data_IF_816281612926
#
_entry.id   IF_816281612926
#
_cell.length_a   1.000
_cell.length_b   1.000
_cell.length_c   1.000
_cell.angle_alpha   90.00
_cell.angle_beta   90.00
_cell.angle_gamma   90.00
#
_symmetry.space_group_name_H-M   'P 1'
#
loop_
_entity.id
_entity.type
_entity.pdbx_description
1 polymer ?
#
# COMPACT_ATOMS: atom_id res chain seq x y z
N UNK A 1 9.25 0.89 -25.55
CA UNK A 1 7.94 2.69 -24.59
C UNK A 1 8.87 2.48 -23.47
N UNK A 2 9.30 3.77 -22.73
CA UNK A 2 9.25 4.42 -21.74
C UNK A 2 8.15 5.00 -20.62
N UNK A 3 7.50 4.33 -19.71
CA UNK A 3 6.47 5.18 -19.07
C UNK A 3 7.03 5.62 -17.27
N UNK A 4 6.34 6.53 -17.20
CA UNK A 4 6.72 6.95 -15.80
C UNK A 4 6.25 6.10 -14.70
N UNK A 5 6.47 5.68 -13.94
CA UNK A 5 5.71 4.57 -12.71
C UNK A 5 5.13 5.69 -11.77
N UNK A 6 5.30 6.85 -12.10
CA UNK A 6 3.94 7.98 -11.07
C UNK A 6 2.98 8.36 -11.94
N UNK A 7 2.61 8.03 -12.96
CA UNK A 7 1.62 8.85 -14.00
C UNK A 7 0.08 7.92 -13.96
N UNK A 8 -0.49 8.25 -13.17
CA UNK A 8 -1.83 7.47 -13.71
C UNK A 8 -2.97 8.09 -14.78
N UNK A 9 -3.02 7.16 -16.15
CA UNK A 9 -3.76 7.45 -17.07
C UNK A 9 -4.67 8.34 -17.46
N UNK A 10 -6.05 7.56 -16.11
CA UNK A 10 -7.12 7.92 -16.38
C UNK A 10 -8.00 7.20 -17.19
N UNK A 11 -8.62 7.23 -17.78
CA UNK A 11 -9.95 6.39 -18.45
C UNK A 11 -9.14 6.13 -19.82
N UNK A 12 -8.11 6.53 -20.49
CA UNK A 12 -7.12 6.64 -21.89
C UNK A 12 -6.76 5.12 -22.01
N UNK A 13 -6.72 4.23 -22.97
CA UNK A 13 -7.21 2.90 -22.99
C UNK A 13 -5.87 2.73 -24.49
N UNK A 14 -5.41 4.02 -24.89
CA UNK A 14 -4.04 4.13 -25.70
C UNK A 14 -2.88 4.68 -25.24
N UNK A 15 -1.53 4.07 -25.88
CA UNK A 15 -0.40 5.11 -25.84
C UNK A 15 -1.01 6.54 -26.47
N UNK A 16 -0.35 7.36 -25.34
CA UNK A 16 -0.97 8.50 -25.80
C UNK A 16 0.38 9.29 -26.52
N UNK A 17 1.05 8.45 -27.18
CA UNK A 17 1.70 9.29 -28.25
C UNK A 17 2.74 8.25 -28.91
N UNK A 18 2.96 8.77 -30.05
CA UNK A 18 3.63 8.12 -31.45
C UNK A 18 5.12 7.92 -30.87
N UNK A 19 6.06 7.04 -32.14
CA UNK A 19 7.53 7.14 -31.78
C UNK A 19 8.36 8.24 -31.35
N UNK A 20 7.80 9.61 -32.22
CA UNK A 20 8.77 10.50 -32.50
C UNK A 20 8.69 12.02 -31.20
N UNK A 21 7.43 10.85 -30.76
CA UNK A 21 6.68 12.45 -29.31
C UNK A 21 7.28 12.00 -28.22
N UNK A 22 6.85 12.62 -27.32
CA UNK A 22 6.57 12.40 -25.74
C UNK A 22 5.61 13.10 -25.44
N UNK A 23 4.65 12.15 -24.37
CA UNK A 23 3.90 12.90 -23.52
C UNK A 23 4.06 13.17 -21.77
N UNK A 24 3.44 14.72 -21.64
CA UNK A 24 4.29 15.40 -21.09
C UNK A 24 2.49 15.18 -19.80
N UNK A 25 2.69 15.30 -18.55
CA UNK A 25 2.42 16.38 -17.92
C UNK A 25 2.25 17.37 -17.38
N UNK A 26 2.00 18.69 -17.17
CA UNK A 26 2.47 19.51 -16.95
C UNK A 26 3.69 20.16 -17.45
N UNK A 27 5.03 19.72 -16.80
CA UNK A 27 6.39 19.83 -17.07
C UNK A 27 7.15 18.22 -16.54
N UNK A 28 6.54 17.16 -16.65
CA UNK A 28 7.05 15.70 -16.50
C UNK A 28 6.33 15.07 -17.54
N UNK A 29 7.73 14.60 -18.15
CA UNK A 29 7.65 13.38 -18.93
C UNK A 29 6.77 12.62 -18.70
N UNK A 30 5.96 11.48 -18.98
CA UNK A 30 5.06 10.62 -18.83
C UNK A 30 5.39 9.66 -19.72
N UNK A 31 5.58 9.80 -20.98
CA UNK A 31 5.58 8.54 -22.01
C UNK A 31 6.97 8.80 -23.38
N UNK A 32 7.61 7.76 -23.34
CA UNK A 32 8.22 8.19 -24.54
C UNK A 32 8.65 6.78 -25.28
N UNK A 33 8.97 7.24 -26.53
CA UNK A 33 9.36 5.74 -26.90
C UNK A 33 10.98 5.83 -27.43
N UNK A 34 11.60 4.51 -27.23
CA UNK A 34 12.68 4.70 -27.00
C UNK A 34 13.66 3.80 -28.70
N UNK A 35 14.32 4.47 -29.11
CA UNK A 35 15.28 4.12 -30.65
C UNK A 35 16.02 3.27 -30.08
N UNK A 36 16.29 2.46 -30.91
CA UNK A 36 17.30 1.16 -30.78
C UNK A 36 19.00 2.03 -30.31
N UNK A 37 19.52 1.86 -29.55
CA UNK A 37 20.61 2.10 -28.43
C UNK A 37 20.40 3.74 -27.84
N UNK A 38 19.25 3.97 -27.84
CA UNK A 38 19.00 5.13 -26.82
C UNK A 38 19.20 4.97 -25.57
N UNK A 39 18.80 3.29 -25.10
CA UNK A 39 18.38 3.03 -23.84
C UNK A 39 20.28 2.32 -23.60
N UNK A 40 20.80 2.90 -22.85
CA UNK A 40 22.51 2.17 -22.09
C UNK A 40 22.30 1.68 -20.67
N UNK A 41 22.51 0.70 -19.80
CA UNK A 41 22.35 0.71 -18.78
C UNK A 41 22.57 1.82 -17.91
N UNK A 42 21.74 2.50 -17.30
CA UNK A 42 21.69 3.80 -16.25
C UNK A 42 21.27 3.50 -14.62
N UNK A 43 21.92 3.92 -13.86
CA UNK A 43 21.98 3.65 -12.32
C UNK A 43 20.64 4.21 -12.25
N UNK A 44 19.66 3.28 -11.31
CA UNK A 44 18.63 4.05 -11.27
C UNK A 44 18.00 5.64 -10.42
N UNK A 45 19.17 5.79 -9.92
CA UNK A 45 18.58 7.37 -9.61
C UNK A 45 18.89 8.36 -10.47
N UNK A 46 19.40 7.88 -12.05
CA UNK A 46 19.35 8.68 -12.96
C UNK A 46 18.36 8.62 -14.21
N UNK A 47 17.29 7.63 -13.83
CA UNK A 47 16.36 6.76 -15.00
C UNK A 47 15.43 7.91 -15.31
N UNK A 48 15.15 8.83 -14.07
CA UNK A 48 14.04 10.33 -13.82
C UNK A 48 14.86 11.33 -15.28
N UNK A 49 15.70 11.67 -14.77
CA UNK A 49 16.94 12.84 -15.50
C UNK A 49 17.44 11.97 -17.11
N UNK A 50 17.65 10.97 -17.07
CA UNK A 50 17.17 9.79 -18.76
C UNK A 50 15.98 10.01 -19.42
N UNK A 51 15.11 9.62 -18.85
CA UNK A 51 13.25 9.88 -19.19
C UNK A 51 12.96 11.34 -19.82
N UNK A 52 13.53 12.58 -19.09
CA UNK A 52 13.54 13.60 -19.24
C UNK A 52 14.19 14.12 -20.53
N UNK A 53 16.01 14.13 -20.45
CA UNK A 53 16.63 14.11 -21.51
C UNK A 53 15.84 13.39 -23.05
N UNK A 54 15.69 12.12 -22.77
CA UNK A 54 14.87 12.00 -24.33
C UNK A 54 13.73 12.04 -24.78
N UNK A 55 12.84 12.40 -23.70
CA UNK A 55 11.64 13.08 -24.06
C UNK A 55 11.57 14.73 -24.53
N UNK A 56 12.65 15.41 -23.94
CA UNK A 56 12.84 16.59 -24.59
C UNK A 56 13.66 16.68 -26.19
N UNK A 57 13.71 15.64 -26.11
CA UNK A 57 14.49 15.52 -27.73
C UNK A 57 13.27 15.16 -28.86
N UNK A 58 11.70 14.81 -28.59
CA UNK A 58 11.00 14.52 -29.26
C UNK A 58 10.02 15.51 -28.89
N UNK A 59 8.74 15.58 -29.83
CA UNK A 59 7.36 16.66 -30.52
C UNK A 59 7.05 16.30 -28.88
N UNK A 60 6.60 17.56 -27.86
CA UNK A 60 5.71 17.98 -26.72
C UNK A 60 4.12 17.34 -27.21
N UNK A 61 3.49 16.61 -26.82
CA UNK A 61 2.44 15.74 -26.55
C UNK A 61 1.43 16.27 -25.38
N UNK A 62 0.86 17.10 -25.07
CA UNK A 62 0.06 17.26 -23.64
C UNK A 62 -0.61 16.09 -23.66
N UNK A 63 -0.67 15.43 -22.21
CA UNK A 63 -1.87 14.48 -22.13
C UNK A 63 -2.29 14.84 -20.64
N UNK A 64 -3.34 13.75 -20.84
CA UNK A 64 -4.24 13.94 -19.20
C UNK A 64 -3.50 12.88 -18.41
N UNK A 65 -4.61 13.00 -17.47
CA UNK A 65 -3.69 11.91 -16.43
C UNK A 65 -3.01 12.81 -14.85
N UNK A 66 -2.73 12.33 -14.35
CA UNK A 66 -2.29 12.63 -12.75
C UNK A 66 -0.93 11.77 -12.39
N UNK A 67 0.05 12.83 -11.99
CA UNK A 67 1.27 12.28 -11.30
C UNK A 67 0.89 12.19 -9.82
N UNK A 68 1.17 10.90 -9.03
CA UNK A 68 1.54 10.81 -7.91
C UNK A 68 2.75 11.28 -7.92
N UNK A 69 2.94 12.42 -6.56
CA UNK A 69 3.94 12.95 -5.86
C UNK A 69 4.37 12.32 -4.79
N UNK A 70 3.50 11.64 -3.97
CA UNK A 70 3.32 11.29 -2.13
C UNK A 70 2.55 9.67 -2.25
N UNK A 71 3.15 9.36 -1.51
CA UNK A 71 2.59 7.69 -0.92
C UNK A 71 0.71 7.88 -0.78
N UNK A 72 0.86 8.88 0.15
CA UNK A 72 -1.05 9.16 0.30
C UNK A 72 -1.24 9.69 -0.65
N UNK A 73 -0.97 9.81 -1.94
CA UNK A 73 -1.93 10.20 -3.34
C UNK A 73 -2.53 9.07 -3.92
N UNK A 74 -1.55 7.62 -3.69
CA UNK A 74 -2.43 6.71 -4.32
C UNK A 74 -3.29 6.33 -3.30
N UNK A 75 -3.89 6.51 -1.88
CA UNK A 75 -5.08 6.04 -1.09
C UNK A 75 -6.12 6.60 -1.66
N UNK A 76 -5.38 8.82 -1.07
CA UNK A 76 -6.63 9.56 -1.76
C UNK A 76 -7.30 9.14 -2.83
N UNK A 77 -6.62 9.00 -4.32
CA UNK A 77 -7.06 8.30 -5.39
C UNK A 77 -8.03 7.39 -5.59
N UNK A 78 -7.46 6.15 -5.23
CA UNK A 78 -7.87 5.17 -4.73
C UNK A 78 -9.39 5.15 -4.85
N UNK A 79 -10.45 5.64 -4.26
CA UNK A 79 -11.75 5.60 -4.08
C UNK A 79 -12.00 5.56 -5.65
N UNK A 80 -11.79 6.77 -6.21
CA UNK A 80 -11.90 7.68 -7.68
C UNK A 80 -11.74 6.44 -8.71
N UNK A 81 -10.58 5.95 -8.50
CA UNK A 81 -9.98 4.72 -9.58
C UNK A 81 -10.86 3.63 -9.31
N UNK A 82 -10.88 3.11 -8.30
CA UNK A 82 -12.13 1.98 -8.40
C UNK A 82 -13.72 1.97 -9.03
N UNK A 83 -13.46 3.13 -9.45
CA UNK A 83 -15.26 3.93 -10.31
C UNK A 83 -14.84 3.59 -11.64
N UNK A 84 -13.65 4.10 -12.40
CA UNK A 84 -13.31 4.68 -13.25
C UNK A 84 -12.70 3.34 -14.21
N UNK A 85 -12.26 2.57 -13.22
CA UNK A 85 -11.59 1.17 -13.58
C UNK A 85 -13.35 -0.12 -13.91
N UNK A 86 -14.10 0.47 -12.80
CA UNK A 86 -14.56 -0.98 -13.07
C UNK A 86 -15.68 -1.25 -14.44
N UNK A 87 -15.85 -0.57 -15.43
CA UNK A 87 -16.33 -0.38 -16.71
C UNK A 87 -15.39 -1.27 -17.57
N UNK A 88 -14.20 -1.35 -16.98
CA UNK A 88 -13.08 -1.69 -17.72
C UNK A 88 -13.27 -3.77 -17.50
N UNK A 89 -13.45 -3.93 -16.08
CA UNK A 89 -13.63 -5.21 -15.73
C UNK A 89 -14.04 -6.06 -16.14
N UNK A 90 -13.89 -7.51 -16.75
CA UNK A 90 -13.86 -8.78 -17.34
C UNK A 90 -15.23 -9.24 -16.75
N UNK A 91 -15.93 -9.07 -15.44
CA UNK A 91 -16.96 -9.92 -14.66
C UNK A 91 -18.02 -8.83 -14.65
N UNK A 92 -18.94 -8.96 -15.68
CA UNK A 92 -20.11 -8.09 -15.35
C UNK A 92 -20.78 -9.29 -14.54
N UNK A 93 -21.59 -9.70 -13.62
CA UNK A 93 -22.06 -10.80 -13.02
C UNK A 93 -23.10 -10.93 -13.44
N UNK A 94 -23.46 -11.71 -14.32
CA UNK A 94 -24.95 -12.09 -14.77
C UNK A 94 -25.83 -12.50 -13.38
N UNK A 95 -26.66 -11.91 -12.97
CA UNK A 95 -27.50 -12.14 -11.42
C UNK A 95 -26.58 -12.87 -10.72
N UNK A 96 -25.97 -12.25 -10.03
CA UNK A 96 -25.27 -12.51 -8.54
C UNK A 96 -26.67 -13.48 -7.57
N UNK A 97 -27.05 -14.34 -7.28
CA UNK A 97 -28.06 -14.93 -6.35
C UNK A 97 -27.84 -16.02 -5.73
N UNK A 98 -27.22 -15.79 -4.23
CA UNK A 98 -27.04 -16.61 -2.94
C UNK A 98 -27.96 -16.66 -1.92
N UNK A 99 -28.68 -17.62 -1.54
CA UNK A 99 -29.35 -17.19 -0.33
C UNK A 99 -28.62 -16.68 0.97
N UNK A 100 -29.07 -15.98 1.72
CA UNK A 100 -28.78 -14.99 2.58
C UNK A 100 -27.50 -14.18 2.15
N UNK A 101 -27.09 -14.01 1.25
CA UNK A 101 -26.28 -12.88 0.88
C UNK A 101 -27.23 -11.63 0.32
N UNK A 102 -27.01 -10.12 1.54
CA UNK A 102 -27.76 -9.24 1.28
C UNK A 102 -26.93 -8.35 -0.01
N UNK A 103 -27.79 -7.52 -0.89
CA UNK A 103 -27.36 -7.12 -1.77
C UNK A 103 -27.90 -5.28 -1.51
N UNK A 104 -27.26 -4.47 -1.06
CA UNK A 104 -27.90 -3.06 -1.09
C UNK A 104 -27.34 -2.45 -2.30
N UNK A 105 -28.66 -1.70 -2.94
CA UNK A 105 -28.08 -0.92 -3.95
C UNK A 105 -28.08 -1.20 -5.41
N UNK A 106 -27.34 -1.04 -6.66
CA UNK A 106 -27.66 -1.65 -8.24
C UNK A 106 -27.31 -2.63 -7.99
N UNK A 107 -27.30 -3.83 -8.52
CA UNK A 107 -26.41 -4.88 -9.14
C UNK A 107 -25.66 -4.85 -10.17
N UNK A 108 -25.81 -3.73 -10.91
CA UNK A 108 -25.29 -3.27 -12.07
C UNK A 108 -23.90 -2.81 -11.53
N UNK A 109 -23.88 -2.61 -10.15
CA UNK A 109 -22.22 -2.13 -9.39
C UNK A 109 -21.92 -3.28 -8.81
N UNK A 110 -21.63 -3.87 -9.18
CA UNK A 110 -21.68 -5.54 -8.68
C UNK A 110 -20.63 -6.09 -9.69
N UNK A 111 -19.83 -6.81 -9.33
CA UNK A 111 -19.09 -7.76 -10.50
C UNK A 111 -18.55 -8.53 -9.50
N UNK A 112 -18.84 -10.34 -9.29
CA UNK A 112 -18.31 -11.02 -8.92
C UNK A 112 -18.23 -12.27 -9.96
N UNK A 113 -17.10 -12.49 -9.45
CA UNK A 113 -16.60 -14.01 -10.25
C UNK A 113 -17.45 -15.14 -9.98
N UNK A 114 -17.44 -16.16 -10.95
CA UNK A 114 -18.64 -17.49 -10.50
C UNK A 114 -17.95 -18.13 -9.86
N UNK A 115 -16.30 -18.24 -10.08
CA UNK A 115 -15.46 -18.84 -8.86
C UNK A 115 -14.99 -18.14 -7.25
N UNK A 116 -15.87 -16.77 -6.86
CA UNK A 116 -15.49 -16.40 -6.14
C UNK A 116 -16.61 -17.57 -5.23
N UNK A 117 -16.27 -17.15 -3.89
CA UNK A 117 -17.05 -18.23 -2.71
C UNK A 117 -17.18 -17.29 -1.62
N UNK A 118 -19.17 -16.40 -1.51
CA UNK A 118 -19.29 -15.88 -1.04
C UNK A 118 -20.56 -16.29 0.14
N UNK A 119 -20.22 -16.54 1.42
CA UNK A 119 -20.63 -17.37 2.42
C UNK A 119 -22.21 -16.46 2.86
N UNK A 120 -23.58 -17.22 3.12
CA UNK A 120 -24.31 -16.41 3.63
C UNK A 120 -24.03 -15.35 4.96
N UNK A 121 -24.76 -14.45 5.02
CA UNK A 121 -24.91 -13.29 6.14
C UNK A 121 -23.90 -12.19 5.65
N UNK A 122 -23.64 -12.20 4.42
CA UNK A 122 -22.80 -11.10 3.78
C UNK A 122 -23.24 -10.41 3.42
N UNK A 123 -23.28 -9.08 3.71
CA UNK A 123 -23.86 -7.94 3.47
C UNK A 123 -23.10 -7.35 2.00
N UNK A 124 -23.59 -6.27 1.01
CA UNK A 124 -22.90 -5.88 -0.01
C UNK A 124 -23.79 -4.72 -0.73
N UNK A 125 -22.99 -3.52 -0.23
CA UNK A 125 -23.46 -2.26 -0.77
C UNK A 125 -22.80 -1.74 -1.51
N UNK A 126 -23.77 -1.39 -2.65
CA UNK A 126 -23.07 -0.63 -3.78
C UNK A 126 -23.97 0.40 -4.05
N UNK A 127 -24.49 1.15 -3.07
CA UNK A 127 -24.99 2.68 -3.32
C UNK A 127 -24.40 3.68 -2.83
N UNK A 128 -23.12 3.46 -2.81
CA UNK A 128 -21.68 4.54 -3.08
C UNK A 128 -20.90 4.47 -3.98
N UNK A 129 -20.58 3.02 -4.68
CA UNK A 129 -19.73 2.80 -5.74
C UNK A 129 -19.93 1.53 -6.07
N UNK A 130 -18.91 0.73 -7.29
CA UNK A 130 -18.95 -0.63 -8.00
C UNK A 130 -18.20 -1.39 -6.42
N UNK A 131 -18.63 -2.64 -6.58
CA UNK A 131 -18.20 -3.53 -5.62
C UNK A 131 -17.10 -4.67 -6.61
N UNK A 132 -16.01 -4.82 -6.62
CA UNK A 132 -15.34 -6.27 -7.24
C UNK A 132 -15.21 -6.52 -6.20
N UNK A 133 -15.37 -8.73 -6.46
CA UNK A 133 -14.74 -9.78 -6.12
C UNK A 133 -14.24 -10.86 -7.01
N UNK A 134 -13.01 -10.82 -6.73
CA UNK A 134 -12.02 -11.95 -7.87
C UNK A 134 -12.13 -13.45 -8.04
N UNK A 135 -11.79 -14.09 -8.62
CA UNK A 135 -11.58 -15.39 -8.77
C UNK A 135 -10.72 -16.01 -7.36
N UNK A 136 -11.26 -17.01 -6.64
CA UNK A 136 -11.13 -17.81 -5.56
C UNK A 136 -11.15 -17.12 -4.15
N UNK A 137 -11.83 -16.05 -4.09
CA UNK A 137 -11.49 -14.75 -3.12
C UNK A 137 -12.83 -15.78 -2.23
N UNK A 138 -12.93 -15.99 -1.11
CA UNK A 138 -13.31 -16.27 -0.30
C UNK A 138 -14.06 -14.73 0.79
N UNK A 139 -15.45 -14.52 0.90
CA UNK A 139 -16.08 -13.94 1.86
C UNK A 139 -16.49 -14.38 2.96
N UNK A 140 -15.91 -14.55 4.06
CA UNK A 140 -16.64 -15.71 5.44
C UNK A 140 -18.22 -14.76 5.72
N UNK A 141 -18.92 -15.57 6.07
CA UNK A 141 -20.22 -14.96 7.14
C UNK A 141 -19.92 -13.72 7.95
N UNK A 142 -20.88 -12.77 7.94
CA UNK A 142 -20.66 -11.67 9.12
C UNK A 142 -19.64 -10.65 8.47
N UNK A 143 -19.54 -10.45 6.99
CA UNK A 143 -18.68 -9.40 6.58
C UNK A 143 -19.99 -8.65 5.32
N UNK A 144 -19.43 -7.15 5.85
CA UNK A 144 -19.64 -6.28 5.37
C UNK A 144 -18.88 -5.66 4.33
N UNK A 145 -18.91 -5.48 2.78
CA UNK A 145 -18.49 -4.88 1.64
C UNK A 145 -19.28 -3.38 1.44
N UNK A 146 -18.57 -2.05 1.16
CA UNK A 146 -19.03 -1.08 0.64
C UNK A 146 -18.22 -0.69 -0.86
N UNK A 147 -19.14 -0.48 -1.04
CA UNK A 147 -18.42 0.00 -2.79
C UNK A 147 -17.83 1.87 -2.50
N UNK A 148 -17.33 1.97 -3.52
CA UNK A 148 -16.31 1.52 -4.21
C UNK A 148 -15.00 0.85 -3.88
N UNK A 149 -15.16 -0.64 -3.92
CA UNK A 149 -14.62 -1.48 -3.09
C UNK A 149 -13.44 -2.71 -4.10
N UNK A 150 -12.28 -3.29 -3.99
CA UNK A 150 -12.20 -4.05 -4.99
C UNK A 150 -11.78 -5.37 -3.86
N UNK A 151 -11.44 -6.72 -4.20
CA UNK A 151 -11.02 -7.60 -3.55
C UNK A 151 -10.88 -8.73 -4.44
N UNK A 152 -9.44 -8.66 -4.88
CA UNK A 152 -8.32 -9.91 -5.12
C UNK A 152 -8.52 -11.10 -5.30
N UNK A 153 -8.17 -11.77 -6.41
CA UNK A 153 -8.62 -13.10 -6.43
C UNK A 153 -7.70 -13.84 -4.97
N UNK A 154 -7.95 -14.80 -5.10
CA UNK A 154 -7.94 -15.59 -3.87
C UNK A 154 -7.46 -15.29 -2.57
N UNK A 155 -7.99 -13.70 -2.53
CA UNK A 155 -8.17 -13.34 -0.89
C UNK A 155 -9.26 -13.81 0.01
N UNK A 156 -8.96 -13.84 1.47
CA UNK A 156 -9.89 -14.30 2.48
C UNK A 156 -10.20 -12.65 3.11
N UNK A 157 -11.56 -13.03 3.24
CA UNK A 157 -12.16 -11.60 4.04
C UNK A 157 -12.72 -12.13 5.19
N UNK A 158 -12.29 -11.99 6.48
CA UNK A 158 -12.95 -12.96 7.54
C UNK A 158 -13.79 -11.68 8.66
N UNK A 159 -14.97 -11.80 8.50
CA UNK A 159 -15.94 -10.61 9.65
C UNK A 159 -15.39 -9.44 9.00
N UNK A 160 -15.29 -9.29 8.25
CA UNK A 160 -14.64 -7.94 8.31
C UNK A 160 -15.70 -6.23 7.82
N UNK A 161 -15.36 -5.53 8.14
CA UNK A 161 -16.00 -4.45 7.25
C UNK A 161 -15.13 -3.68 6.31
N UNK A 162 -15.08 -3.72 5.61
CA UNK A 162 -14.27 -3.10 4.49
C UNK A 162 -15.33 -2.10 3.47
N UNK A 163 -14.75 -1.20 4.27
CA UNK A 163 -15.70 0.30 3.28
C UNK A 163 -15.33 0.90 2.18
N UNK A 164 -15.95 1.77 1.62
CA UNK A 164 -15.48 2.36 0.28
C UNK A 164 -14.19 3.09 0.23
N UNK A 165 -13.82 2.95 -1.23
CA UNK A 165 -12.11 3.36 -1.43
C UNK A 165 -11.18 2.44 -0.95
N UNK A 166 -11.33 1.38 -0.81
CA UNK A 166 -10.41 0.43 -0.16
C UNK A 166 -9.89 -0.77 -0.90
N UNK A 167 -8.90 -1.11 -1.23
CA UNK A 167 -8.61 -2.04 -2.23
C UNK A 167 -7.86 -2.97 -1.69
N UNK A 168 -8.39 -4.29 -1.42
CA UNK A 168 -7.58 -5.76 -1.19
C UNK A 168 -6.91 -6.06 -2.23
N UNK A 169 -5.56 -6.25 -2.48
CA UNK A 169 -4.98 -7.10 -3.27
C UNK A 169 -5.12 -8.66 -3.43
N UNK A 170 -4.49 -9.40 -4.23
CA UNK A 170 -4.47 -10.57 -4.18
C UNK A 170 -3.44 -11.24 -2.78
N UNK A 171 -4.36 -12.81 -2.88
CA UNK A 171 -3.76 -13.75 -1.63
C UNK A 171 -3.79 -13.31 -0.68
N UNK A 172 -4.46 -12.28 -0.05
CA UNK A 172 -4.44 -11.16 1.14
C UNK A 172 -5.77 -11.98 1.95
N UNK A 173 -5.27 -11.71 3.40
CA UNK A 173 -5.89 -12.39 4.48
C UNK A 173 -6.45 -11.10 5.64
N UNK A 174 -7.48 -10.46 5.17
CA UNK A 174 -8.20 -9.48 6.01
C UNK A 174 -9.14 -9.78 6.40
N UNK A 175 -9.85 -9.07 7.89
CA UNK A 175 -10.14 -9.23 8.93
C UNK A 175 -10.34 -7.68 9.83
N UNK A 176 -11.68 -7.57 10.61
CA UNK A 176 -11.69 -6.34 11.42
C UNK A 176 -11.75 -5.52 10.43
N UNK A 177 -11.90 -3.92 10.76
CA UNK A 177 -12.15 -2.91 10.14
C UNK A 177 -11.10 -2.52 9.11
N UNK A 178 -11.41 -2.04 7.84
CA UNK A 178 -10.62 -1.21 6.77
C UNK A 178 -11.32 -0.35 6.33
N UNK A 179 -10.84 0.87 6.42
CA UNK A 179 -11.48 2.50 5.27
C UNK A 179 -10.04 2.92 4.53
N UNK A 180 -10.80 3.13 3.16
CA UNK A 180 -10.47 3.94 2.57
C UNK A 180 -8.62 3.76 2.20
N UNK A 181 -8.66 2.42 2.21
CA UNK A 181 -6.81 2.10 2.34
C UNK A 181 -6.70 0.91 1.29
N UNK A 182 -5.08 1.10 1.08
CA UNK A 182 -4.47 0.00 0.20
C UNK A 182 -4.20 -1.13 0.70
N UNK A 183 -4.71 -2.42 0.50
CA UNK A 183 -3.47 -3.61 1.15
C UNK A 183 -3.28 -4.50 -0.29
N UNK A 184 -1.82 -4.47 -0.19
CA UNK A 184 -1.55 -4.76 -1.21
C UNK A 184 -1.12 -6.30 -1.14
N UNK A 185 -0.76 -6.98 -2.46
CA UNK A 185 -1.01 -8.76 -2.38
C UNK A 185 -0.45 -9.56 -1.49
N UNK A 186 -0.81 -10.56 -0.65
CA UNK A 186 0.43 -11.29 0.42
C UNK A 186 0.20 -10.89 1.44
N UNK A 187 -0.54 -9.84 1.84
CA UNK A 187 -0.51 -9.54 3.15
C UNK A 187 -1.76 -9.71 4.02
N UNK A 188 -1.26 -9.94 5.46
CA UNK A 188 -2.05 -10.33 6.45
C UNK A 188 -2.28 -9.22 7.59
N UNK A 189 -3.54 -8.79 7.76
CA UNK A 189 -4.35 -8.29 8.81
C UNK A 189 -5.48 -8.79 8.73
N UNK A 190 -5.42 -9.96 9.50
CA UNK A 190 -6.61 -11.07 9.12
C UNK A 190 -7.71 -10.98 10.30
N UNK A 191 -7.20 -10.34 11.96
CA UNK A 191 -8.01 -10.25 13.27
C UNK A 191 -8.57 -8.70 12.70
N UNK A 192 -9.00 -8.82 14.18
CA UNK A 192 -9.97 -7.39 14.69
C UNK A 192 -9.02 -6.14 14.87
N UNK A 193 -9.45 -5.06 14.26
CA UNK A 193 -8.25 -4.00 14.99
C UNK A 193 -8.78 -2.95 13.39
N UNK A 194 -8.40 -1.51 13.83
CA UNK A 194 -8.30 -0.67 12.86
C UNK A 194 -7.33 -0.14 11.68
N UNK A 195 -8.07 -0.36 10.45
CA UNK A 195 -7.07 0.60 9.48
C UNK A 195 -7.55 1.13 8.57
N UNK A 196 -7.38 2.34 8.59
CA UNK A 196 -7.51 3.58 7.81
C UNK A 196 -6.62 4.27 6.84
N UNK A 197 -7.00 4.97 6.02
CA UNK A 197 -6.53 5.48 4.82
C UNK A 197 -4.82 5.29 4.89
N UNK A 198 -4.83 4.20 4.88
CA UNK A 198 -3.20 3.14 5.35
C UNK A 198 -2.87 3.01 3.71
N UNK A 199 -1.49 2.63 3.56
CA UNK A 199 -1.35 1.98 2.50
C UNK A 199 -0.18 0.61 2.70
N UNK A 200 -0.70 -0.98 2.77
CA UNK A 200 -0.51 -1.98 3.28
C UNK A 200 0.73 -2.29 2.19
N UNK A 201 2.22 -2.50 2.15
CA UNK A 201 3.10 -3.37 0.93
C UNK A 201 2.58 -4.96 1.09
N UNK A 202 3.37 -5.52 0.04
CA UNK A 202 3.90 -7.13 -0.06
C UNK A 202 3.78 -7.61 1.43
N UNK A 203 3.11 -8.76 1.43
CA UNK A 203 3.98 -9.40 2.59
C UNK A 203 3.80 -9.48 3.67
N UNK A 204 3.24 -8.10 4.07
CA UNK A 204 3.23 -7.08 5.76
C UNK A 204 2.60 -8.73 6.41
N UNK A 205 2.86 -8.27 8.06
CA UNK A 205 1.84 -9.42 8.34
C UNK A 205 1.70 -8.21 9.72
N UNK A 206 0.42 -8.03 10.05
CA UNK A 206 -0.31 -7.49 11.46
C UNK A 206 -1.14 -7.87 11.97
N UNK A 207 -0.13 -8.06 13.26
CA UNK A 207 -0.74 -8.87 14.57
C UNK A 207 -2.22 -8.80 14.95
N UNK A 208 -2.39 -9.47 15.34
CA UNK A 208 -4.16 -9.36 16.34
C UNK A 208 -4.23 -8.37 17.04
N UNK A 209 -5.33 -7.64 16.40
CA UNK A 209 -6.22 -6.36 17.95
C UNK A 209 -5.48 -5.33 17.59
N UNK A 210 -4.57 -5.19 16.12
CA UNK A 210 -3.42 -3.70 15.86
C UNK A 210 -4.12 -2.84 15.40
N UNK A 211 -4.13 -1.89 15.76
CA UNK A 211 -4.82 -1.02 15.03
C UNK A 211 -3.92 0.72 14.54
N UNK A 212 -4.56 1.54 13.71
CA UNK A 212 -3.69 2.40 13.08
C UNK A 212 -5.03 3.54 13.37
N UNK A 213 -4.21 4.40 13.68
CA UNK A 213 -4.69 6.07 13.87
C UNK A 213 -4.90 7.04 12.64
N UNK A 214 -5.48 7.15 12.07
CA UNK A 214 -5.86 8.07 10.77
C UNK A 214 -6.53 9.88 11.10
N UNK A 215 -6.77 9.75 11.81
CA UNK A 215 -7.18 11.29 12.35
C UNK A 215 -6.60 11.86 13.44
N UNK A 216 -6.12 13.16 13.75
CA UNK A 216 -5.71 13.55 14.81
C UNK A 216 -6.71 14.19 15.94
N UNK A 217 -6.47 14.56 16.92
CA UNK A 217 -7.38 14.48 18.19
C UNK A 217 -7.45 15.88 17.78
N UNK A 218 -6.72 16.82 17.34
CA UNK A 218 -7.07 18.35 17.60
C UNK A 218 -6.72 18.49 15.68
N UNK A 219 -7.62 17.69 15.23
CA UNK A 219 -7.61 17.99 13.47
C UNK A 219 -7.10 18.70 13.16
N UNK A 220 -5.79 19.13 13.18
CA UNK A 220 -4.78 19.55 12.48
C UNK A 220 -4.34 18.63 11.25
N UNK A 221 -3.30 19.46 10.07
CA UNK A 221 -3.05 18.50 8.69
C UNK A 221 -1.72 17.40 9.57
N UNK A 222 -2.00 16.13 9.30
CA UNK A 222 -0.97 15.04 9.08
C UNK A 222 0.56 15.55 8.73
N UNK A 223 1.50 15.12 9.36
CA UNK A 223 2.59 15.00 8.98
C UNK A 223 3.05 13.14 8.61
N UNK A 224 3.69 12.52 7.58
CA UNK A 224 4.07 11.85 7.25
C UNK A 224 5.98 11.58 7.58
N UNK A 225 6.50 10.81 8.24
CA UNK A 225 7.92 10.68 8.09
C UNK A 225 8.31 9.97 6.81
N UNK A 226 9.11 10.69 6.04
CA UNK A 226 9.68 10.48 4.81
C UNK A 226 11.39 10.02 4.36
N UNK A 227 11.63 9.52 4.46
CA UNK A 227 13.27 9.33 4.71
C UNK A 227 13.78 9.73 6.04
N UNK A 228 13.10 9.84 7.09
CA UNK A 228 13.19 10.47 8.63
C UNK A 228 12.91 11.39 8.71
N UNK A 229 12.25 12.52 7.31
CA UNK A 229 12.05 13.93 7.65
C UNK A 229 10.50 13.51 7.60
N UNK A 230 9.62 14.55 8.38
CA UNK A 230 8.80 15.18 8.31
C UNK A 230 7.66 16.06 7.34
N UNK A 231 7.18 15.25 6.47
CA UNK A 231 6.64 15.89 5.42
C UNK A 231 5.04 16.20 5.40
N UNK A 232 4.81 17.76 5.61
CA UNK A 232 3.20 18.22 5.42
C UNK A 232 2.32 17.08 4.33
N UNK A 233 1.22 17.17 4.55
CA UNK A 233 0.19 16.38 3.85
C UNK A 233 -0.77 16.54 3.24
N UNK A 234 -1.34 18.05 3.59
CA UNK A 234 -2.70 18.83 4.00
C UNK A 234 -3.45 18.18 3.72
N UNK A 235 -4.02 17.14 4.68
CA UNK A 235 -4.28 15.63 4.86
C UNK A 235 -4.71 15.92 6.26
N UNK A 236 -6.54 15.66 6.47
CA UNK A 236 -6.84 15.73 7.66
C UNK A 236 -6.66 13.96 8.35
N UNK A 237 -6.88 13.07 6.94
CA UNK A 237 -6.88 11.87 7.79
C UNK A 237 -5.92 11.36 6.56
N UNK A 238 -4.49 10.68 7.69
CA UNK A 238 -3.57 10.24 6.59
C UNK A 238 -3.42 8.82 7.54
N UNK A 239 -3.47 7.27 7.46
CA UNK A 239 -3.12 6.26 8.16
C UNK A 239 -1.92 6.09 8.18
N UNK A 240 -1.32 5.09 7.85
CA UNK A 240 -0.66 4.26 8.28
C UNK A 240 0.56 3.63 6.61
N UNK A 241 1.40 3.72 6.50
CA UNK A 241 2.45 3.16 5.30
C UNK A 241 3.76 2.10 5.90
N UNK A 242 3.14 1.06 5.46
CA UNK A 242 4.28 -0.31 5.78
C UNK A 242 4.55 -0.75 4.91
N UNK A 243 5.79 -0.82 4.84
CA UNK A 243 6.62 -1.99 3.91
C UNK A 243 6.83 -2.97 3.64
N UNK A 244 7.11 -3.63 2.81
CA UNK A 244 7.29 -5.04 1.90
C UNK A 244 7.80 -5.84 3.40
N UNK A 245 7.27 -6.97 3.97
CA UNK A 245 7.77 -7.62 4.58
C UNK A 245 7.66 -7.74 5.99
N UNK A 246 7.19 -6.17 6.50
CA UNK A 246 7.03 -5.87 7.59
C UNK A 246 6.19 -7.02 8.73
N UNK A 247 6.74 -7.36 10.16
CA UNK A 247 5.75 -8.06 11.01
C UNK A 247 5.30 -7.29 12.10
N UNK A 248 4.42 -7.10 12.53
CA UNK A 248 4.30 -6.85 13.55
C UNK A 248 3.36 -7.62 14.51
N UNK A 249 3.88 -7.21 16.02
CA UNK A 249 3.19 -8.19 16.88
C UNK A 249 1.93 -8.09 17.13
N UNK A 250 0.89 -8.77 17.96
CA UNK A 250 -0.46 -8.47 18.57
C UNK A 250 -0.26 -7.28 19.11
N UNK A 251 -0.98 -6.34 19.41
CA UNK A 251 -2.19 -4.92 19.42
C UNK A 251 -0.91 -4.25 19.21
N UNK A 252 -0.22 -4.03 17.70
CA UNK A 252 0.28 -2.73 17.60
C UNK A 252 -0.25 -1.29 17.62
N UNK A 253 -0.49 -0.50 18.08
CA UNK A 253 -1.23 0.80 17.98
C UNK A 253 -0.32 1.49 17.12
N UNK A 254 -0.46 2.25 16.08
CA UNK A 254 0.35 3.11 15.06
C UNK A 254 -0.33 4.41 15.17
N UNK A 255 0.47 5.66 15.28
CA UNK A 255 0.16 6.54 15.39
C UNK A 255 -0.51 7.36 13.95
N UNK A 256 -1.16 8.65 13.85
CA UNK A 256 -1.25 9.16 12.60
C UNK A 256 -0.70 9.57 11.70
N UNK A 257 -0.06 8.94 10.90
CA UNK A 257 0.58 9.56 9.84
C UNK A 257 2.22 8.58 10.09
N UNK A 258 2.03 7.79 10.27
CA UNK A 258 3.10 6.22 10.69
C UNK A 258 3.53 5.88 9.35
N UNK A 259 4.76 6.11 9.51
CA UNK A 259 5.65 5.52 8.59
C UNK A 259 6.94 4.14 8.85
N UNK A 260 6.56 2.69 8.37
CA UNK A 260 7.18 1.56 9.07
C UNK A 260 7.96 0.85 7.90
N UNK A 261 9.12 0.97 7.90
CA UNK A 261 10.23 0.67 6.37
C UNK A 261 9.80 -0.41 6.09
N UNK A 262 10.94 -1.15 4.98
CA UNK A 262 10.66 -2.22 4.54
C UNK A 262 11.33 -3.28 5.70
N UNK A 263 11.18 -4.90 5.84
CA UNK A 263 11.66 -5.74 6.80
C UNK A 263 11.89 -5.29 7.99
N UNK A 264 11.02 -4.49 8.46
CA UNK A 264 10.74 -4.35 9.93
C UNK A 264 10.48 -4.84 10.60
N UNK A 265 10.77 -5.41 11.80
CA UNK A 265 9.99 -5.85 13.28
C UNK A 265 9.41 -5.01 14.61
N UNK A 266 8.16 -5.32 14.76
CA UNK A 266 7.73 -4.58 15.75
C UNK A 266 7.12 -5.28 16.88
N UNK A 267 7.48 -5.11 18.09
CA UNK A 267 7.08 -5.40 19.10
C UNK A 267 6.86 -4.54 20.10
N UNK A 268 5.97 -3.60 20.09
CA UNK A 268 5.24 -2.76 20.95
C UNK A 268 5.48 -3.72 22.47
N UNK A 269 5.60 -2.44 23.62
CA UNK A 269 5.29 -3.42 25.39
C UNK A 269 4.26 -2.17 25.95
N UNK A 270 3.35 -2.52 25.25
CA UNK A 270 1.72 -1.68 25.25
C UNK A 270 1.65 -0.28 24.92
N UNK A 271 2.76 0.75 24.49
CA UNK A 271 3.05 2.01 24.09
C UNK A 271 2.82 1.66 22.64
N UNK A 272 2.41 3.21 22.21
CA UNK A 272 1.93 3.35 21.15
C UNK A 272 3.62 4.02 19.96
N UNK A 273 2.95 2.95 19.21
CA UNK A 273 4.95 3.06 18.15
C UNK A 273 5.00 3.98 17.56
N UNK A 274 6.40 4.48 17.68
CA UNK A 274 6.76 5.89 17.24
C UNK A 274 5.95 6.15 15.53
N UNK A 275 5.78 7.18 15.19
CA UNK A 275 5.85 7.33 13.65
C UNK A 275 6.93 7.49 12.70
N UNK A 276 7.73 6.81 13.29
CA UNK A 276 8.96 6.24 11.72
C UNK A 276 9.75 5.11 12.68
N UNK A 277 9.46 4.08 11.66
CA UNK A 277 10.37 2.95 12.19
C UNK A 277 10.51 2.37 10.61
N UNK A 278 12.53 2.86 11.00
CA UNK A 278 12.98 2.79 9.43
C UNK A 278 13.22 1.48 8.89
N UNK A 279 13.69 1.02 7.75
CA UNK A 279 14.15 -0.10 7.10
C UNK A 279 14.90 -0.54 7.80
N UNK A 280 14.52 -2.17 8.04
CA UNK A 280 15.50 -3.40 8.16
C UNK A 280 15.78 -2.88 9.66
N UNK A 281 14.93 -2.41 10.36
CA UNK A 281 15.10 -2.38 11.83
C UNK A 281 14.21 -2.83 13.17
N UNK A 282 14.46 -2.92 14.11
CA UNK A 282 13.10 -3.30 14.98
C UNK A 282 13.27 -2.36 16.20
N UNK A 283 11.72 -2.03 16.43
CA UNK A 283 10.90 -1.82 17.37
C UNK A 283 10.72 -2.84 18.36
N UNK A 284 11.67 -2.60 19.47
CA UNK A 284 11.35 -3.75 20.58
C UNK A 284 11.50 -4.06 21.52
N UNK A 285 10.01 -3.44 22.53
CA UNK A 285 9.99 -3.15 23.77
C UNK A 285 10.17 -1.52 24.07
N UNK A 286 9.83 -0.54 23.45
CA UNK A 286 9.75 0.84 23.65
C UNK A 286 11.58 1.18 23.10
N UNK A 287 11.75 0.61 22.67
CA UNK A 287 13.36 0.73 21.93
C UNK A 287 13.31 0.66 20.49
N UNK A 288 14.11 1.41 19.84
CA UNK A 288 14.57 1.25 18.66
C UNK A 288 16.12 0.51 18.41
N UNK A 289 15.92 -0.62 17.49
CA UNK A 289 17.48 -1.16 17.68
C UNK A 289 17.24 -1.64 15.97
N UNK A 290 18.51 -1.78 15.72
CA UNK A 290 19.25 -2.69 14.66
C UNK A 290 18.26 -3.79 14.47
N UNK A 291 18.15 -3.95 12.78
CA UNK A 291 17.54 -5.07 12.40
C UNK A 291 17.89 -6.86 13.01
N UNK A 292 17.80 -7.42 12.85
CA UNK A 292 18.50 -8.75 12.81
C UNK A 292 19.48 -8.86 11.39
N UNK A 293 20.50 -9.76 10.96
CA UNK A 293 21.34 -10.04 10.61
C UNK A 293 20.62 -10.22 8.77
N UNK A 294 21.04 -9.42 7.45
CA UNK A 294 20.00 -9.20 6.68
C UNK A 294 19.41 -10.70 6.17
N UNK A 295 20.95 -11.95 6.13
CA UNK A 295 20.17 -13.34 5.69
C UNK A 295 19.31 -13.80 6.40
N UNK A 296 19.35 -13.21 7.48
CA UNK A 296 18.52 -13.75 8.74
C UNK A 296 16.83 -13.70 8.30
N UNK A 297 16.90 -12.30 8.04
CA UNK A 297 15.17 -11.40 7.03
C UNK A 297 15.22 -12.12 6.04
N UNK A 298 16.04 -12.58 5.44
CA UNK A 298 15.75 -13.14 3.48
C UNK A 298 14.94 -14.39 4.36
N UNK A 299 15.68 -15.11 5.13
CA UNK A 299 15.04 -16.59 5.50
C UNK A 299 13.81 -16.49 6.00
N UNK A 300 13.05 -15.56 6.75
CA UNK A 300 12.40 -15.41 7.29
C UNK A 300 11.11 -14.94 5.91
N UNK A 301 11.82 -14.06 5.17
CA UNK A 301 10.86 -13.74 3.98
C UNK A 301 10.93 -15.43 3.10
N UNK A 302 11.76 -15.79 3.02
CA UNK A 302 11.60 -17.06 1.87
C UNK A 302 10.56 -18.12 2.62
N UNK A 303 10.86 -18.24 3.69
CA UNK A 303 9.83 -19.04 4.51
C UNK A 303 8.18 -18.51 4.33
N UNK A 304 8.09 -17.22 4.48
CA UNK A 304 7.10 -16.45 4.08
C UNK A 304 6.06 -16.63 3.06
N UNK A 305 7.03 -16.57 1.64
CA UNK A 305 6.80 -16.83 0.47
C UNK A 305 6.23 -17.99 -0.08
N UNK A 306 7.54 -19.00 0.62
CA UNK A 306 6.95 -20.53 0.06
C UNK A 306 6.01 -21.55 0.86
N UNK A 307 5.10 -21.05 2.00
CA UNK A 307 3.69 -20.88 2.45
C UNK A 307 3.01 -20.72 1.17
N UNK A 308 3.08 -19.72 0.61
CA UNK A 308 1.96 -19.52 -0.79
C UNK A 308 2.64 -19.67 -2.14
N UNK A 309 3.55 -20.77 -2.26
CA UNK A 309 4.26 -21.37 -3.25
C UNK A 309 4.31 -20.15 -4.07
N UNK A 310 5.22 -19.24 -3.99
CA UNK A 310 5.93 -17.88 -4.02
C UNK A 310 7.71 -17.99 -3.88
N UNK A 311 8.35 -18.05 -4.71
CA UNK A 311 9.70 -17.95 -4.83
C UNK A 311 9.74 -16.93 -5.03
N UNK A 312 11.24 -16.58 -3.92
CA UNK A 312 11.68 -15.19 -3.54
C UNK A 312 13.34 -15.17 -3.96
N UNK A 313 13.11 -14.72 -5.00
CA UNK A 313 14.04 -14.16 -6.40
C UNK A 313 15.18 -14.16 -5.85
N UNK A 314 15.91 -14.30 -6.64
CA UNK A 314 17.42 -13.87 -6.66
C UNK A 314 17.71 -11.86 -7.64
N UNK A 315 16.47 -11.37 -7.89
CA UNK A 315 16.56 -10.45 -8.30
C UNK A 315 15.90 -9.61 -7.30
N UNK A 316 14.78 -9.96 -6.29
CA UNK A 316 14.19 -9.36 -5.04
C UNK A 316 15.57 -9.35 -3.74
N UNK A 317 16.20 -10.27 -3.88
CA UNK A 317 17.32 -10.82 -2.95
C UNK A 317 18.13 -9.29 -3.24
N UNK A 318 18.69 -8.81 -4.33
CA UNK A 318 19.55 -7.93 -5.15
C UNK A 318 19.05 -6.30 -4.67
N UNK A 319 17.60 -6.56 -5.15
CA UNK A 319 16.81 -5.37 -4.50
C UNK A 319 16.68 -4.86 -2.84
N UNK A 320 16.55 -5.93 -1.99
CA UNK A 320 16.78 -5.74 -1.21
C UNK A 320 18.29 -5.46 -0.14
N UNK A 321 19.02 -5.52 -0.72
CA UNK A 321 20.31 -5.71 -0.48
C UNK A 321 20.78 -4.21 -0.88
N UNK A 322 20.47 -3.99 -2.21
CA UNK A 322 20.62 -2.54 -2.22
C UNK A 322 19.75 -1.43 -1.49
N UNK A 323 18.56 -1.97 -0.87
CA UNK A 323 17.63 -1.04 -0.23
C UNK A 323 17.90 -1.12 0.90
N UNK A 324 18.67 -1.98 1.78
CA UNK A 324 19.33 -1.85 2.99
C UNK A 324 20.75 -1.25 3.07
N UNK A 325 21.58 -0.88 1.94
CA UNK A 325 22.54 -0.50 1.18
C UNK A 325 21.87 1.36 1.55
N UNK A 326 20.81 1.23 0.70
CA UNK A 326 20.25 2.80 1.02
C UNK A 326 19.99 3.78 1.59
N UNK A 327 19.76 2.80 2.78
CA UNK A 327 18.77 3.13 3.77
C UNK A 327 19.77 3.27 5.34
N UNK A 328 21.37 3.15 5.10
CA UNK A 328 22.02 2.88 5.97
C UNK A 328 21.45 4.45 6.92
N UNK A 329 21.79 6.13 6.20
CA UNK A 329 21.66 6.77 6.78
C UNK A 329 20.72 7.03 7.70
N UNK A 330 19.26 6.66 6.79
CA UNK A 330 18.33 6.93 7.46
C UNK A 330 18.31 6.00 9.15
N UNK A 331 18.43 4.92 8.87
CA UNK A 331 18.74 3.79 10.17
C UNK A 331 19.53 4.53 11.05
N UNK A 332 20.49 5.00 10.78
CA UNK A 332 21.62 5.91 12.04
C UNK A 332 21.03 6.92 12.19
N UNK A 333 20.50 7.61 11.38
CA UNK A 333 20.09 9.19 12.13
C UNK A 333 18.32 8.67 12.88
N UNK A 334 17.89 7.72 13.02
CA UNK A 334 16.46 7.40 13.30
C UNK A 334 16.75 6.85 14.84
N UNK A 335 17.98 5.94 14.84
CA UNK A 335 18.61 5.39 15.99
C UNK A 335 19.31 6.41 17.05
N UNK A 336 20.18 7.61 16.84
CA UNK A 336 20.27 8.69 17.32
C UNK A 336 19.35 9.33 17.74
N UNK A 337 18.36 9.90 17.48
CA UNK A 337 17.11 10.30 17.35
C UNK A 337 16.18 9.56 18.84
N UNK A 338 16.19 8.07 18.67
CA UNK A 338 15.42 7.36 19.60
C UNK A 338 16.49 7.61 21.20
N UNK A 339 17.61 7.54 20.58
CA UNK A 339 18.83 7.10 21.90
C UNK A 339 18.43 8.86 22.75
N UNK A 340 18.28 10.17 22.00
CA UNK A 340 18.16 11.49 22.38
C UNK A 340 17.18 11.94 23.15
N UNK A 341 16.16 11.00 22.85
CA UNK A 341 14.65 10.95 23.13
C UNK A 341 14.85 9.99 24.32
N UNK A 342 15.29 9.32 24.25
CA UNK A 342 15.31 8.58 25.65
C UNK A 342 16.18 9.33 26.74
N UNK A 343 17.26 9.90 26.58
CA UNK A 343 18.00 10.34 27.55
C UNK A 343 17.21 11.28 28.31
N UNK A 344 16.34 12.97 27.09
CA UNK A 344 15.52 13.20 27.50
C UNK A 344 14.50 12.82 29.20
N UNK A 345 14.13 11.50 28.53
CA UNK A 345 12.47 11.14 29.06
C UNK A 345 13.39 10.97 30.80
N UNK A 346 14.20 10.05 30.55
CA UNK A 346 15.08 9.98 31.69
C UNK A 346 15.45 10.77 32.76
N UNK A 347 15.91 12.08 32.20
CA UNK A 347 15.94 13.41 32.80
C UNK A 347 15.21 14.01 33.18
N UNK A 348 13.49 14.00 33.06
CA UNK A 348 12.40 14.53 33.19
C UNK A 348 11.78 13.78 34.76
N UNK A 349 12.19 12.67 34.42
CA UNK A 349 11.43 11.55 35.05
C UNK A 349 12.53 11.52 36.44
N UNK A 350 13.54 11.88 36.25
CA UNK A 350 14.25 12.05 37.39
C UNK A 350 14.36 13.34 38.33
N UNK A 351 13.82 14.45 37.36
CA UNK A 351 13.71 15.66 37.97
C UNK A 351 12.11 16.28 38.96
#
# INVERSE_FOLDING_TARGET
LLLNGRWIQGTLTEIPCQPDQAAWVEDEPVAVWLNEGEWSQSEPAELRARLRQIAETRRRVDTGGQLLERPWDLVDRNSRQLVEDFPLGSFHSQRFSRRGVEILGSEKQLSISPLADVEPFVVIDTRSGPVTIEEGARIKSFTRLEGPCHIGRETHVFRGQITAGSTIGPVCRVGGEIENSIVHGYANKYHAGFLGHSYICPWVNIGAQSGTSDLKFDYSDVRVPLAGDLVETNRKKVGSFIGDHTKTAVNSLFDTGSAVGVMAMVLPDGDVIPRHVPSFSRYWQGGLLEGWPLEKMFDIARTAMDRRGVEFSSTQEMLFRLLYAQTEDERAKAFDRMARETIRRIDRDAA
#
